data_IF_169001087953
#
_entry.id   IF_169001087953
#
_cell.length_a   1.000
_cell.length_b   1.000
_cell.length_c   1.000
_cell.angle_alpha   90.00
_cell.angle_beta   90.00
_cell.angle_gamma   90.00
#
_symmetry.space_group_name_H-M   'P 1'
#
loop_
_entity.id
_entity.type
_entity.pdbx_description
1 polymer ?
#
# COMPACT_ATOMS: atom_id res chain seq x y z
N UNK A 1 -22.41 22.87 -35.24
CA UNK A 1 -21.73 23.02 -34.65
C UNK A 1 -21.49 23.46 -33.14
N UNK A 2 -22.43 23.32 -32.91
CA UNK A 2 -22.26 23.17 -31.07
C UNK A 2 -23.07 22.64 -29.94
N UNK A 3 -23.04 21.47 -30.50
CA UNK A 3 -22.95 20.25 -29.57
C UNK A 3 -22.05 19.10 -29.64
N UNK A 4 -20.96 19.62 -30.04
CA UNK A 4 -19.78 18.79 -29.88
C UNK A 4 -18.67 19.75 -28.79
N UNK A 5 -19.16 20.75 -28.65
CA UNK A 5 -18.15 21.54 -27.53
C UNK A 5 -18.29 21.10 -25.57
N UNK A 6 -19.53 20.10 -25.69
CA UNK A 6 -19.79 20.05 -24.58
C UNK A 6 -19.51 18.16 -23.73
N UNK A 7 -19.36 17.48 -25.03
CA UNK A 7 -18.63 16.32 -24.94
C UNK A 7 -16.89 16.52 -24.24
N UNK A 8 -16.69 17.43 -24.17
CA UNK A 8 -14.84 17.20 -24.00
C UNK A 8 -14.99 17.59 -22.43
N UNK A 9 -15.69 18.17 -21.82
CA UNK A 9 -15.49 18.91 -20.33
C UNK A 9 -16.30 17.28 -19.09
N UNK A 10 -16.35 16.28 -19.92
CA UNK A 10 -16.49 15.35 -19.17
C UNK A 10 -15.78 14.10 -18.67
N UNK A 11 -14.20 14.09 -19.24
CA UNK A 11 -13.97 12.76 -19.58
C UNK A 11 -12.82 13.33 -18.18
N UNK A 12 -12.73 14.39 -17.77
CA UNK A 12 -11.28 15.17 -16.74
C UNK A 12 -11.45 14.29 -15.50
N UNK A 13 -12.35 13.76 -14.73
CA UNK A 13 -12.44 13.53 -13.59
C UNK A 13 -12.92 12.13 -12.89
N UNK A 14 -11.89 10.59 -13.33
CA UNK A 14 -12.11 9.65 -12.90
C UNK A 14 -10.74 8.70 -12.82
N UNK A 15 -10.04 8.89 -12.60
CA UNK A 15 -9.22 8.30 -11.79
C UNK A 15 -8.45 8.56 -10.55
N UNK A 16 -9.49 7.75 -9.55
CA UNK A 16 -9.16 8.00 -7.99
C UNK A 16 -8.71 6.68 -7.63
N UNK A 17 -7.59 6.02 -8.42
CA UNK A 17 -6.90 5.20 -8.26
C UNK A 17 -6.84 4.85 -6.05
N UNK A 18 -7.63 4.35 -5.29
CA UNK A 18 -7.65 3.57 -4.38
C UNK A 18 -6.69 2.55 -4.03
N UNK A 19 -5.35 2.39 -4.14
CA UNK A 19 -4.48 1.55 -3.67
C UNK A 19 -5.34 0.72 -2.54
N UNK A 20 -5.70 -0.51 -2.55
CA UNK A 20 -6.14 -1.36 -2.12
C UNK A 20 -4.53 -1.75 -1.69
N UNK A 21 -3.73 -1.63 -0.30
CA UNK A 21 -3.18 -2.25 0.26
C UNK A 21 -3.41 -3.48 0.13
N UNK A 22 -2.10 -4.96 0.19
CA UNK A 22 -2.17 -5.97 -0.27
C UNK A 22 -2.97 -6.53 0.66
N UNK A 23 -3.71 -7.30 1.99
CA UNK A 23 -3.87 -7.81 2.96
C UNK A 23 -2.87 -8.68 3.01
N UNK A 24 -2.09 -8.75 3.51
CA UNK A 24 -0.95 -10.11 3.87
C UNK A 24 -2.02 -10.80 4.71
N UNK A 25 -2.39 -12.31 4.29
CA UNK A 25 -2.91 -12.90 4.90
C UNK A 25 -1.45 -14.04 5.24
N UNK A 26 -0.73 -13.36 5.88
CA UNK A 26 0.33 -14.02 6.43
C UNK A 26 0.07 -14.38 8.01
N UNK A 27 -0.19 -15.40 8.97
CA UNK A 27 -0.74 -15.55 9.95
C UNK A 27 0.09 -15.08 11.03
N UNK A 28 1.21 -14.56 10.87
CA UNK A 28 2.53 -13.40 11.07
C UNK A 28 1.62 -12.71 12.05
N UNK A 29 1.82 -12.23 13.43
CA UNK A 29 1.78 -10.84 13.77
C UNK A 29 2.49 -9.80 13.34
N UNK A 30 2.51 -9.14 12.26
CA UNK A 30 3.40 -7.38 12.13
C UNK A 30 2.88 -6.36 12.55
N UNK A 31 4.13 -5.65 12.82
CA UNK A 31 3.72 -4.53 13.40
C UNK A 31 3.71 -3.48 12.30
N UNK A 32 2.10 -2.41 12.85
CA UNK A 32 1.89 -1.45 11.64
C UNK A 32 2.93 -0.66 11.33
N UNK A 33 3.78 -0.91 11.12
CA UNK A 33 4.91 0.37 10.50
C UNK A 33 5.47 0.32 9.31
N UNK A 34 5.68 0.86 8.09
CA UNK A 34 5.98 0.82 6.89
C UNK A 34 7.39 1.69 6.92
N UNK A 35 8.92 1.11 6.55
CA UNK A 35 10.17 1.81 6.44
C UNK A 35 10.21 1.39 5.15
N UNK A 36 11.35 2.49 4.51
CA UNK A 36 11.91 2.37 3.24
C UNK A 36 13.32 1.10 3.00
N UNK A 37 13.60 1.32 4.12
CA UNK A 37 15.11 0.28 4.66
C UNK A 37 14.78 -0.74 5.94
N UNK A 38 15.55 -1.79 5.60
CA UNK A 38 15.44 -2.53 6.69
C UNK A 38 15.32 -1.91 8.50
N UNK A 39 14.87 -2.73 9.13
CA UNK A 39 14.56 -2.17 10.31
C UNK A 39 15.17 -3.13 11.63
N UNK A 40 15.90 -2.32 12.53
CA UNK A 40 16.37 -3.28 13.75
C UNK A 40 14.87 -3.65 14.17
N UNK A 41 14.49 -4.86 14.75
CA UNK A 41 13.58 -5.25 15.23
C UNK A 41 13.94 -5.57 16.91
N UNK A 42 13.08 -5.94 17.86
CA UNK A 42 12.75 -6.07 18.82
C UNK A 42 13.25 -7.75 19.02
N UNK A 43 13.76 -8.03 20.39
CA UNK A 43 14.15 -9.44 20.37
C UNK A 43 12.53 -10.39 19.91
N UNK A 44 12.93 -11.78 19.55
CA UNK A 44 12.03 -12.42 19.21
C UNK A 44 11.30 -11.84 17.41
N UNK A 45 11.33 -10.97 17.14
CA UNK A 45 10.99 -10.22 15.89
C UNK A 45 11.98 -10.23 14.83
N UNK A 46 11.57 -10.60 13.54
CA UNK A 46 12.33 -10.37 12.41
C UNK A 46 12.04 -9.45 11.64
N UNK A 47 12.71 -8.84 10.32
CA UNK A 47 12.52 -7.97 9.77
C UNK A 47 12.34 -8.28 8.69
N UNK A 48 10.80 -7.91 7.89
CA UNK A 48 9.92 -8.63 7.22
C UNK A 48 9.84 -7.32 5.72
N UNK A 49 10.06 -7.84 4.22
CA UNK A 49 9.56 -6.44 3.52
C UNK A 49 7.90 -7.25 2.86
N UNK A 50 6.73 -6.13 2.98
CA UNK A 50 5.49 -6.49 2.99
C UNK A 50 5.12 -5.02 1.89
N UNK A 51 5.09 -5.82 0.96
CA UNK A 51 5.09 -4.86 -0.58
C UNK A 51 6.10 -3.98 -0.72
N UNK A 52 6.12 -2.81 -1.02
CA UNK A 52 7.22 -1.48 -0.65
C UNK A 52 7.81 -1.10 0.77
N UNK A 53 6.94 -2.08 1.97
CA UNK A 53 7.86 -1.38 2.85
C UNK A 53 8.28 -2.77 3.95
N UNK A 54 9.33 -1.88 4.41
CA UNK A 54 10.02 -2.98 5.66
C UNK A 54 9.12 -2.66 7.12
N UNK A 55 8.80 -3.97 7.49
CA UNK A 55 8.36 -3.51 9.00
C UNK A 55 9.29 -4.99 9.59
N UNK A 56 8.84 -5.21 10.94
CA UNK A 56 8.97 -6.23 12.14
C UNK A 56 7.66 -7.51 12.23
N UNK A 57 8.01 -8.33 11.86
CA UNK A 57 6.62 -9.66 12.10
C UNK A 57 7.86 -10.40 13.41
N UNK A 58 6.66 -11.37 14.16
CA UNK A 58 7.08 -11.73 15.18
C UNK A 58 7.33 -13.01 14.33
N UNK A 59 8.69 -13.75 14.94
CA UNK A 59 9.27 -15.53 14.41
C UNK A 59 8.36 -16.24 14.94
N UNK A 60 7.60 -16.69 14.51
CA UNK A 60 6.70 -17.70 15.13
C UNK A 60 7.45 -19.53 15.59
#
# INVERSE_FOLDING_TARGET
MQFYSLFIATMALAVSSVYALPQITDDSTCLRLCRDEPVGCPPGWKSEKISDCWTCCEDE
#
